data_IF_004746021670
#
_entry.id   IF_004746021670
#
_cell.length_a   1.000
_cell.length_b   1.000
_cell.length_c   1.000
_cell.angle_alpha   90.00
_cell.angle_beta   90.00
_cell.angle_gamma   90.00
#
_symmetry.space_group_name_H-M   'P 1'
#
loop_
_entity.id
_entity.type
_entity.pdbx_description
1 polymer ?
2 water ?
#
# COMPACT_ATOMS: atom_id res chain seq x y z
N UNK A 1 -9.02 8.28 -29.39
CA UNK A 1 -8.18 7.35 -28.59
C UNK A 1 -9.07 6.57 -27.61
N UNK A 2 -8.51 5.49 -27.05
CA UNK A 2 -9.23 4.64 -26.10
C UNK A 2 -9.74 5.45 -24.89
N UNK A 3 -10.98 5.19 -24.50
CA UNK A 3 -11.65 5.89 -23.40
C UNK A 3 -10.82 6.02 -22.12
N UNK A 4 -10.69 7.27 -21.64
CA UNK A 4 -9.95 7.52 -20.41
C UNK A 4 -8.47 7.84 -20.51
N UNK A 5 -7.80 7.35 -21.55
CA UNK A 5 -6.37 7.60 -21.74
C UNK A 5 -6.04 9.08 -21.92
N UNK A 6 -6.78 9.76 -22.81
CA UNK A 6 -6.54 11.19 -23.04
C UNK A 6 -6.82 11.99 -21.77
N UNK A 7 -7.81 11.56 -21.01
CA UNK A 7 -8.20 12.23 -19.77
C UNK A 7 -7.08 12.12 -18.72
N UNK A 8 -6.46 10.95 -18.62
CA UNK A 8 -5.38 10.76 -17.66
C UNK A 8 -4.11 11.51 -18.13
N UNK A 9 -3.91 11.57 -19.45
CA UNK A 9 -2.76 12.28 -20.02
C UNK A 9 -2.86 13.77 -19.68
N UNK A 10 -4.07 14.31 -19.76
CA UNK A 10 -4.31 15.71 -19.45
C UNK A 10 -4.15 15.98 -17.96
N UNK A 11 -4.56 15.02 -17.14
CA UNK A 11 -4.44 15.15 -15.69
C UNK A 11 -2.95 15.21 -15.35
N UNK A 12 -2.18 14.33 -15.98
CA UNK A 12 -0.75 14.25 -15.78
C UNK A 12 -0.05 15.56 -16.19
N UNK A 13 -0.49 16.12 -17.31
CA UNK A 13 0.08 17.36 -17.83
C UNK A 13 -0.16 18.52 -16.85
N UNK A 14 -1.39 18.60 -16.32
CA UNK A 14 -1.74 19.65 -15.38
C UNK A 14 -1.05 19.48 -14.03
N UNK A 15 -0.79 18.24 -13.66
CA UNK A 15 -0.12 17.87 -12.42
C UNK A 15 1.38 18.17 -12.55
N UNK A 16 1.87 18.14 -13.79
CA UNK A 16 3.29 18.38 -14.10
C UNK A 16 4.15 17.34 -13.41
N UNK A 17 3.72 16.09 -13.50
CA UNK A 17 4.45 15.00 -12.90
C UNK A 17 4.20 13.72 -13.67
N UNK A 18 4.36 12.59 -12.98
CA UNK A 18 4.16 11.29 -13.60
C UNK A 18 3.10 10.55 -12.78
N UNK A 19 2.10 10.02 -13.46
CA UNK A 19 1.00 9.29 -12.82
C UNK A 19 0.96 7.85 -13.35
N UNK A 20 0.87 6.89 -12.42
CA UNK A 20 0.81 5.49 -12.79
C UNK A 20 -0.45 4.91 -12.19
N UNK A 21 -1.24 4.22 -12.99
CA UNK A 21 -2.49 3.66 -12.52
C UNK A 21 -2.77 2.29 -13.11
N UNK A 22 -3.31 1.41 -12.28
CA UNK A 22 -3.73 0.09 -12.71
C UNK A 22 -4.99 -0.22 -11.92
N UNK A 23 -6.05 -0.57 -12.66
CA UNK A 23 -7.32 -0.90 -12.03
C UNK A 23 -7.86 -2.15 -12.70
N UNK A 24 -8.49 -3.01 -11.90
CA UNK A 24 -9.04 -4.26 -12.39
C UNK A 24 -10.38 -4.58 -11.74
N UNK A 25 -11.33 -4.99 -12.56
CA UNK A 25 -12.65 -5.38 -12.07
C UNK A 25 -12.53 -6.91 -12.00
N UNK A 26 -12.50 -7.45 -10.78
CA UNK A 26 -12.36 -8.90 -10.61
C UNK A 26 -13.59 -9.69 -11.08
N UNK A 27 -14.70 -9.00 -11.31
CA UNK A 27 -15.91 -9.66 -11.77
C UNK A 27 -15.95 -9.88 -13.27
N UNK A 28 -15.64 -8.84 -14.04
CA UNK A 28 -15.66 -8.91 -15.50
C UNK A 28 -14.29 -9.14 -16.11
N UNK A 29 -13.24 -8.87 -15.35
CA UNK A 29 -11.89 -9.03 -15.86
C UNK A 29 -11.41 -7.81 -16.63
N UNK A 30 -12.26 -6.79 -16.72
CA UNK A 30 -11.91 -5.55 -17.41
C UNK A 30 -10.89 -4.76 -16.61
N UNK A 31 -9.98 -4.07 -17.31
CA UNK A 31 -8.95 -3.29 -16.63
C UNK A 31 -8.64 -1.97 -17.32
N UNK A 32 -7.90 -1.13 -16.61
CA UNK A 32 -7.47 0.15 -17.13
C UNK A 32 -6.06 0.35 -16.62
N UNK A 33 -5.15 0.72 -17.51
CA UNK A 33 -3.76 0.94 -17.13
C UNK A 33 -3.15 2.14 -17.84
N UNK A 34 -2.23 2.80 -17.13
CA UNK A 34 -1.51 3.95 -17.65
C UNK A 34 -0.18 3.98 -16.90
N UNK A 35 0.92 3.75 -17.61
CA UNK A 35 2.27 3.69 -17.03
C UNK A 35 2.30 2.65 -15.90
N UNK A 36 1.48 1.61 -16.04
CA UNK A 36 1.37 0.54 -15.03
C UNK A 36 2.64 -0.30 -14.88
N UNK A 37 3.50 -0.24 -15.87
CA UNK A 37 4.75 -1.00 -15.88
C UNK A 37 5.98 -0.15 -15.55
N UNK A 38 5.77 1.10 -15.17
CA UNK A 38 6.88 1.99 -14.82
C UNK A 38 7.07 1.98 -13.30
N UNK A 39 8.30 2.24 -12.85
CA UNK A 39 8.60 2.25 -11.42
C UNK A 39 8.27 3.57 -10.72
N UNK A 40 7.77 3.47 -9.49
CA UNK A 40 7.41 4.60 -8.64
C UNK A 40 7.81 4.26 -7.22
N UNK A 41 8.19 5.26 -6.40
CA UNK A 41 8.58 4.98 -5.02
C UNK A 41 7.39 4.42 -4.24
N UNK A 42 7.64 3.43 -3.41
CA UNK A 42 6.59 2.81 -2.60
C UNK A 42 6.15 3.67 -1.41
N UNK A 43 7.12 4.35 -0.79
CA UNK A 43 6.87 5.16 0.41
C UNK A 43 6.24 4.19 1.44
N UNK A 44 5.27 4.64 2.23
CA UNK A 44 4.65 3.77 3.24
C UNK A 44 3.72 2.67 2.71
N UNK A 45 3.45 2.67 1.41
CA UNK A 45 2.54 1.66 0.85
C UNK A 45 2.96 0.21 1.08
N UNK A 46 4.26 -0.05 1.21
CA UNK A 46 4.72 -1.42 1.45
C UNK A 46 4.23 -1.97 2.80
N UNK A 47 3.92 -1.09 3.74
CA UNK A 47 3.44 -1.50 5.08
C UNK A 47 2.18 -2.37 5.01
N UNK A 48 1.41 -2.21 3.93
CA UNK A 48 0.21 -3.02 3.74
C UNK A 48 0.58 -4.45 3.43
N UNK A 49 1.73 -4.63 2.75
CA UNK A 49 2.21 -5.95 2.40
C UNK A 49 2.96 -6.58 3.59
N UNK A 50 3.56 -5.74 4.42
CA UNK A 50 4.26 -6.19 5.62
C UNK A 50 3.24 -6.89 6.54
N UNK A 51 2.05 -6.31 6.66
CA UNK A 51 0.99 -6.86 7.50
C UNK A 51 0.57 -8.24 6.98
N UNK A 52 0.51 -8.40 5.67
CA UNK A 52 0.13 -9.68 5.07
C UNK A 52 1.20 -10.73 5.32
N UNK A 53 2.47 -10.31 5.35
CA UNK A 53 3.57 -11.22 5.62
C UNK A 53 3.46 -11.77 7.03
N UNK A 54 3.04 -10.93 7.97
CA UNK A 54 2.86 -11.36 9.36
C UNK A 54 1.70 -12.36 9.43
N UNK A 55 0.63 -12.10 8.69
CA UNK A 55 -0.51 -13.00 8.65
C UNK A 55 -0.11 -14.35 8.05
N UNK A 56 0.73 -14.34 7.02
CA UNK A 56 1.20 -15.58 6.38
C UNK A 56 2.04 -16.36 7.38
N UNK A 57 2.86 -15.64 8.14
CA UNK A 57 3.70 -16.27 9.15
C UNK A 57 2.88 -16.91 10.26
N UNK A 58 1.77 -16.28 10.62
CA UNK A 58 0.85 -16.77 11.65
C UNK A 58 0.16 -18.05 11.15
N UNK A 59 -0.22 -18.01 9.88
CA UNK A 59 -0.90 -19.13 9.21
C UNK A 59 0.00 -20.37 9.12
N UNK A 60 1.30 -20.16 8.85
CA UNK A 60 2.29 -21.23 8.76
C UNK A 60 2.66 -21.73 10.16
N UNK A 61 2.13 -21.06 11.18
CA UNK A 61 2.41 -21.37 12.59
C UNK A 61 3.88 -21.15 12.95
N UNK A 62 4.49 -20.20 12.26
CA UNK A 62 5.88 -19.80 12.47
C UNK A 62 5.83 -18.66 13.50
N UNK A 63 4.74 -17.90 13.48
CA UNK A 63 4.52 -16.78 14.38
C UNK A 63 3.16 -16.95 15.03
N UNK A 64 2.93 -16.24 16.13
CA UNK A 64 1.65 -16.28 16.80
C UNK A 64 1.26 -14.83 17.04
N UNK A 65 0.13 -14.43 16.45
CA UNK A 65 -0.36 -13.07 16.56
C UNK A 65 -0.61 -12.60 18.01
N UNK A 66 -0.75 -13.54 18.94
CA UNK A 66 -0.99 -13.20 20.34
C UNK A 66 0.30 -12.95 21.14
N UNK A 67 1.44 -13.22 20.52
CA UNK A 67 2.73 -13.00 21.17
C UNK A 67 2.91 -11.53 21.54
N UNK A 68 3.24 -11.26 22.80
CA UNK A 68 3.45 -9.89 23.23
C UNK A 68 4.85 -9.46 22.83
N UNK A 69 4.93 -8.35 22.11
CA UNK A 69 6.20 -7.79 21.66
C UNK A 69 6.62 -6.69 22.62
N UNK A 70 7.75 -6.89 23.30
CA UNK A 70 8.28 -5.92 24.26
C UNK A 70 9.35 -5.05 23.61
N UNK A 71 9.24 -3.74 23.80
CA UNK A 71 10.18 -2.77 23.24
C UNK A 71 10.33 -1.54 24.15
N UNK A 72 10.17 -1.73 25.45
CA UNK A 72 10.26 -0.63 26.40
C UNK A 72 11.62 0.07 26.49
N UNK A 73 12.66 -0.55 25.93
CA UNK A 73 14.00 0.04 25.94
C UNK A 73 14.48 0.38 24.52
N UNK A 74 13.52 0.62 23.62
CA UNK A 74 13.84 0.96 22.23
C UNK A 74 13.29 2.34 21.89
N UNK A 75 14.17 3.21 21.37
CA UNK A 75 13.77 4.55 20.97
C UNK A 75 12.86 4.38 19.75
N UNK A 76 11.69 5.02 19.79
CA UNK A 76 10.75 4.91 18.68
C UNK A 76 10.96 5.93 17.57
N UNK A 77 10.73 5.49 16.34
CA UNK A 77 10.89 6.31 15.15
C UNK A 77 9.86 7.43 15.06
N UNK A 78 10.15 8.41 14.22
CA UNK A 78 9.26 9.53 13.97
C UNK A 78 7.95 8.94 13.45
N UNK A 79 6.82 9.48 13.93
CA UNK A 79 5.49 9.01 13.56
C UNK A 79 5.24 7.55 13.99
N UNK A 80 5.06 7.38 15.30
CA UNK A 80 4.76 6.09 15.91
C UNK A 80 3.61 6.36 16.89
N UNK A 81 2.45 6.79 16.37
CA UNK A 81 1.28 7.10 17.21
C UNK A 81 0.75 5.99 18.10
N UNK A 82 0.76 4.75 17.61
CA UNK A 82 0.25 3.64 18.38
C UNK A 82 1.29 2.97 19.29
N UNK A 83 2.47 2.69 18.75
CA UNK A 83 3.52 2.06 19.54
C UNK A 83 3.97 2.91 20.73
N UNK A 84 3.92 4.23 20.58
CA UNK A 84 4.31 5.11 21.69
C UNK A 84 3.34 4.95 22.86
N UNK A 85 2.06 4.77 22.56
CA UNK A 85 1.02 4.61 23.58
C UNK A 85 1.20 3.36 24.45
N UNK A 86 1.67 2.27 23.84
CA UNK A 86 1.84 1.01 24.53
C UNK A 86 3.29 0.60 24.79
N UNK A 87 4.20 1.56 24.80
CA UNK A 87 5.61 1.26 25.01
C UNK A 87 5.91 0.56 26.34
N UNK A 88 5.19 0.95 27.40
CA UNK A 88 5.41 0.38 28.71
C UNK A 88 5.01 -1.09 28.86
N UNK A 89 3.78 -1.42 28.46
CA UNK A 89 3.27 -2.79 28.57
C UNK A 89 3.52 -3.69 27.35
N UNK A 90 3.76 -3.09 26.19
CA UNK A 90 3.98 -3.87 24.99
C UNK A 90 2.70 -4.05 24.21
N UNK A 91 2.78 -4.71 23.06
CA UNK A 91 1.62 -4.94 22.20
C UNK A 91 1.70 -6.33 21.61
N UNK A 92 0.55 -6.92 21.28
CA UNK A 92 0.54 -8.23 20.65
C UNK A 92 1.06 -8.03 19.21
N UNK A 93 1.65 -9.07 18.63
CA UNK A 93 2.18 -8.98 17.27
C UNK A 93 1.09 -8.62 16.27
N UNK A 94 -0.12 -9.13 16.51
CA UNK A 94 -1.25 -8.84 15.62
C UNK A 94 -1.62 -7.37 15.65
N UNK A 95 -1.71 -6.79 16.85
CA UNK A 95 -2.06 -5.38 16.99
C UNK A 95 -0.96 -4.48 16.41
N UNK A 96 0.29 -4.91 16.53
CA UNK A 96 1.42 -4.15 15.99
C UNK A 96 1.38 -4.12 14.44
N UNK A 97 1.06 -5.26 13.84
CA UNK A 97 0.98 -5.35 12.39
C UNK A 97 -0.17 -4.47 11.87
N UNK A 98 -1.29 -4.49 12.60
CA UNK A 98 -2.46 -3.67 12.25
C UNK A 98 -2.12 -2.19 12.32
N UNK A 99 -1.34 -1.79 13.32
CA UNK A 99 -0.95 -0.40 13.50
C UNK A 99 -0.02 0.06 12.37
N UNK A 100 0.88 -0.81 11.93
CA UNK A 100 1.81 -0.49 10.85
C UNK A 100 1.02 -0.16 9.58
N UNK A 101 -0.09 -0.87 9.37
CA UNK A 101 -0.93 -0.64 8.21
C UNK A 101 -1.87 0.55 8.40
N UNK A 102 -2.73 0.46 9.41
CA UNK A 102 -3.75 1.46 9.69
C UNK A 102 -3.32 2.86 10.08
N UNK A 103 -2.18 2.98 10.74
CA UNK A 103 -1.66 4.28 11.15
C UNK A 103 -0.31 4.58 10.54
N UNK A 104 0.17 3.67 9.69
CA UNK A 104 1.47 3.82 9.03
C UNK A 104 2.55 3.99 10.10
N UNK A 105 2.36 3.35 11.25
CA UNK A 105 3.26 3.41 12.39
C UNK A 105 4.67 2.93 12.04
N UNK A 106 5.64 3.84 12.12
CA UNK A 106 7.02 3.53 11.79
C UNK A 106 7.73 2.63 12.80
N UNK A 107 7.41 2.81 14.09
CA UNK A 107 8.00 1.98 15.12
C UNK A 107 7.57 0.55 14.91
N UNK A 108 6.28 0.35 14.68
CA UNK A 108 5.69 -0.97 14.44
C UNK A 108 6.32 -1.60 13.20
N UNK A 109 6.48 -0.80 12.16
CA UNK A 109 7.06 -1.26 10.91
C UNK A 109 8.48 -1.75 11.09
N UNK A 110 9.34 -0.93 11.70
CA UNK A 110 10.73 -1.33 11.89
C UNK A 110 10.92 -2.47 12.88
N UNK A 111 10.11 -2.50 13.93
CA UNK A 111 10.21 -3.58 14.92
C UNK A 111 9.88 -4.91 14.24
N UNK A 112 8.80 -4.93 13.46
CA UNK A 112 8.38 -6.14 12.76
C UNK A 112 9.41 -6.57 11.70
N UNK A 113 9.99 -5.61 10.98
CA UNK A 113 11.01 -5.92 9.98
C UNK A 113 12.26 -6.50 10.65
N UNK A 114 12.66 -5.93 11.77
CA UNK A 114 13.84 -6.39 12.50
C UNK A 114 13.71 -7.77 13.14
N UNK A 115 12.57 -8.02 13.78
CA UNK A 115 12.36 -9.27 14.50
C UNK A 115 11.65 -10.44 13.83
N UNK A 116 10.76 -10.17 12.88
CA UNK A 116 10.00 -11.25 12.28
C UNK A 116 10.09 -11.47 10.77
N UNK A 117 10.30 -10.40 10.01
CA UNK A 117 10.36 -10.50 8.56
C UNK A 117 11.75 -10.66 7.96
N UNK A 118 12.78 -10.21 8.69
CA UNK A 118 14.14 -10.33 8.19
C UNK A 118 14.62 -9.10 7.43
N UNK A 119 14.12 -7.93 7.83
CA UNK A 119 14.51 -6.68 7.21
C UNK A 119 14.07 -6.52 5.76
N UNK A 120 14.59 -5.51 5.05
CA UNK A 120 14.28 -5.24 3.65
C UNK A 120 14.44 -6.49 2.76
N UNK A 121 15.47 -7.28 3.03
CA UNK A 121 15.72 -8.52 2.28
C UNK A 121 14.60 -9.53 2.46
N UNK A 122 14.16 -9.70 3.70
CA UNK A 122 13.08 -10.62 4.01
C UNK A 122 11.77 -10.17 3.42
N UNK A 123 11.50 -8.87 3.47
CA UNK A 123 10.26 -8.30 2.92
C UNK A 123 10.23 -8.56 1.41
N UNK A 124 11.37 -8.31 0.76
CA UNK A 124 11.51 -8.51 -0.68
C UNK A 124 11.35 -10.00 -1.01
N UNK A 125 11.93 -10.85 -0.17
CA UNK A 125 11.83 -12.31 -0.38
C UNK A 125 10.37 -12.76 -0.31
N UNK A 126 9.61 -12.21 0.63
CA UNK A 126 8.19 -12.58 0.77
C UNK A 126 7.42 -12.22 -0.49
N UNK A 127 7.68 -11.02 -1.03
CA UNK A 127 6.99 -10.59 -2.24
C UNK A 127 7.35 -11.48 -3.43
N UNK A 128 8.61 -11.89 -3.52
CA UNK A 128 9.05 -12.77 -4.61
C UNK A 128 8.31 -14.10 -4.52
N UNK A 129 8.09 -14.59 -3.29
CA UNK A 129 7.41 -15.86 -3.07
C UNK A 129 5.95 -15.86 -3.52
N UNK A 130 5.32 -14.69 -3.57
CA UNK A 130 3.93 -14.63 -4.01
C UNK A 130 3.81 -14.28 -5.51
N UNK A 131 4.94 -14.27 -6.21
CA UNK A 131 4.95 -14.00 -7.64
C UNK A 131 5.30 -12.59 -8.11
N UNK A 132 5.64 -11.72 -7.16
CA UNK A 132 5.99 -10.33 -7.46
C UNK A 132 7.48 -10.20 -7.79
N UNK A 133 7.78 -9.94 -9.06
CA UNK A 133 9.15 -9.79 -9.54
C UNK A 133 9.63 -8.33 -9.54
N UNK A 134 8.71 -7.38 -9.38
CA UNK A 134 9.04 -5.96 -9.42
C UNK A 134 9.34 -5.25 -8.10
N UNK A 135 8.63 -5.66 -7.05
CA UNK A 135 8.77 -5.06 -5.71
C UNK A 135 10.18 -5.19 -5.16
N UNK A 136 10.66 -4.11 -4.55
CA UNK A 136 11.96 -4.13 -3.91
C UNK A 136 12.04 -3.12 -2.77
N UNK A 137 12.32 -3.63 -1.58
CA UNK A 137 12.50 -2.79 -0.40
C UNK A 137 13.98 -2.92 -0.12
N UNK A 138 14.70 -1.80 -0.14
CA UNK A 138 16.13 -1.78 0.08
C UNK A 138 16.54 -1.10 1.37
N UNK A 139 15.71 -0.20 1.87
CA UNK A 139 16.02 0.52 3.10
C UNK A 139 14.92 0.45 4.15
N UNK A 140 15.25 0.91 5.35
CA UNK A 140 14.33 0.95 6.48
C UNK A 140 13.67 2.33 6.55
N UNK A 141 12.71 2.47 7.47
CA UNK A 141 12.05 3.75 7.70
C UNK A 141 13.07 4.53 8.53
N UNK A 142 13.23 5.83 8.28
CA UNK A 142 12.50 6.57 7.25
C UNK A 142 13.34 6.85 6.01
N UNK A 143 14.50 6.21 5.90
CA UNK A 143 15.41 6.42 4.76
C UNK A 143 14.86 6.05 3.39
N UNK A 144 13.93 5.10 3.37
CA UNK A 144 13.33 4.63 2.13
C UNK A 144 12.44 5.65 1.41
N UNK A 145 12.18 6.78 2.05
CA UNK A 145 11.33 7.84 1.51
C UNK A 145 11.98 8.91 0.64
N UNK A 146 13.25 8.75 0.29
CA UNK A 146 13.93 9.77 -0.51
C UNK A 146 13.28 10.11 -1.85
N UNK A 147 12.68 9.10 -2.48
CA UNK A 147 11.95 9.27 -3.76
C UNK A 147 12.72 10.04 -4.85
N UNK A 148 14.02 9.78 -4.93
CA UNK A 148 14.87 10.43 -5.93
C UNK A 148 14.54 9.92 -7.33
N UNK A 149 14.32 10.84 -8.29
CA UNK A 149 13.98 10.44 -9.66
C UNK A 149 15.06 9.55 -10.28
N UNK A 150 14.63 8.45 -10.89
CA UNK A 150 15.55 7.53 -11.53
C UNK A 150 16.10 6.43 -10.62
N UNK A 151 16.01 6.65 -9.31
CA UNK A 151 16.49 5.69 -8.31
C UNK A 151 15.51 4.51 -8.25
N UNK A 152 16.03 3.30 -8.36
CA UNK A 152 15.18 2.10 -8.32
C UNK A 152 14.99 1.50 -6.93
N UNK A 153 15.67 2.05 -5.94
CA UNK A 153 15.54 1.55 -4.57
C UNK A 153 14.15 1.88 -4.01
N UNK A 154 13.57 0.93 -3.28
CA UNK A 154 12.26 1.08 -2.64
C UNK A 154 11.14 1.49 -3.60
N UNK A 155 11.04 0.78 -4.71
CA UNK A 155 10.03 1.05 -5.70
C UNK A 155 9.37 -0.25 -6.17
N UNK A 156 8.32 -0.08 -6.96
CA UNK A 156 7.59 -1.17 -7.57
C UNK A 156 6.79 -0.53 -8.69
N UNK A 157 5.95 -1.32 -9.37
CA UNK A 157 5.13 -0.77 -10.44
C UNK A 157 3.66 -0.84 -10.01
N UNK A 158 2.81 0.04 -10.55
CA UNK A 158 1.39 0.02 -10.18
C UNK A 158 0.75 -1.34 -10.47
N UNK A 159 1.17 -1.97 -11.57
CA UNK A 159 0.65 -3.28 -11.96
C UNK A 159 1.05 -4.37 -10.97
N UNK A 160 2.32 -4.36 -10.54
CA UNK A 160 2.83 -5.34 -9.59
C UNK A 160 2.15 -5.19 -8.23
N UNK A 161 1.94 -3.95 -7.81
CA UNK A 161 1.28 -3.70 -6.53
C UNK A 161 -0.16 -4.23 -6.60
N UNK A 162 -0.84 -3.95 -7.71
CA UNK A 162 -2.22 -4.40 -7.89
C UNK A 162 -2.34 -5.92 -7.91
N UNK A 163 -1.42 -6.58 -8.61
CA UNK A 163 -1.42 -8.04 -8.71
C UNK A 163 -1.16 -8.69 -7.35
N UNK A 164 -0.20 -8.14 -6.60
CA UNK A 164 0.12 -8.66 -5.28
C UNK A 164 -1.02 -8.45 -4.29
N UNK A 165 -1.70 -7.32 -4.39
CA UNK A 165 -2.84 -7.03 -3.53
C UNK A 165 -3.97 -7.99 -3.83
N UNK A 166 -4.21 -8.26 -5.12
CA UNK A 166 -5.27 -9.18 -5.53
C UNK A 166 -4.95 -10.59 -5.04
N UNK A 167 -3.69 -11.01 -5.18
CA UNK A 167 -3.24 -12.32 -4.76
C UNK A 167 -3.39 -12.53 -3.25
N UNK A 168 -3.00 -11.52 -2.48
CA UNK A 168 -3.09 -11.61 -1.02
C UNK A 168 -4.50 -11.43 -0.45
N UNK A 169 -5.23 -10.42 -0.91
CA UNK A 169 -6.57 -10.14 -0.40
C UNK A 169 -7.69 -11.00 -0.96
N UNK A 170 -7.56 -11.44 -2.21
CA UNK A 170 -8.61 -12.24 -2.85
C UNK A 170 -8.16 -13.59 -3.42
N UNK A 171 -6.88 -13.92 -3.26
CA UNK A 171 -6.35 -15.18 -3.77
C UNK A 171 -6.32 -16.34 -2.79
N UNK A 172 -5.38 -17.27 -2.99
CA UNK A 172 -5.27 -18.44 -2.12
C UNK A 172 -3.95 -18.58 -1.34
N UNK A 173 -3.20 -17.48 -1.23
CA UNK A 173 -1.95 -17.48 -0.46
C UNK A 173 -2.35 -17.55 1.02
N UNK A 174 -3.23 -16.63 1.41
CA UNK A 174 -3.75 -16.57 2.77
C UNK A 174 -5.02 -17.41 2.87
N UNK A 175 -5.23 -18.02 4.04
CA UNK A 175 -6.42 -18.83 4.28
C UNK A 175 -7.63 -17.93 4.40
N UNK A 176 -8.81 -18.53 4.38
CA UNK A 176 -10.06 -17.80 4.48
C UNK A 176 -10.07 -16.90 5.72
N UNK A 177 -9.61 -17.42 6.84
CA UNK A 177 -9.57 -16.64 8.08
C UNK A 177 -8.58 -15.48 8.02
N UNK A 178 -7.37 -15.73 7.52
CA UNK A 178 -6.37 -14.68 7.40
C UNK A 178 -6.76 -13.59 6.40
N UNK A 179 -7.46 -13.98 5.35
CA UNK A 179 -7.92 -13.02 4.34
C UNK A 179 -8.96 -12.10 4.95
N UNK A 180 -9.82 -12.65 5.79
CA UNK A 180 -10.84 -11.86 6.46
C UNK A 180 -10.16 -10.83 7.37
N UNK A 181 -9.12 -11.26 8.08
CA UNK A 181 -8.37 -10.38 8.97
C UNK A 181 -7.66 -9.29 8.16
N UNK A 182 -7.06 -9.68 7.04
CA UNK A 182 -6.35 -8.75 6.17
C UNK A 182 -7.31 -7.70 5.61
N UNK A 183 -8.48 -8.15 5.17
CA UNK A 183 -9.49 -7.25 4.61
C UNK A 183 -10.02 -6.29 5.69
N UNK A 184 -10.18 -6.79 6.91
CA UNK A 184 -10.65 -5.97 8.03
C UNK A 184 -9.63 -4.87 8.34
N UNK A 185 -8.36 -5.23 8.33
CA UNK A 185 -7.28 -4.27 8.59
C UNK A 185 -7.28 -3.18 7.52
N UNK A 186 -7.39 -3.59 6.26
CA UNK A 186 -7.42 -2.64 5.15
C UNK A 186 -8.61 -1.68 5.25
N UNK A 187 -9.79 -2.22 5.57
CA UNK A 187 -11.00 -1.38 5.70
C UNK A 187 -10.88 -0.38 6.84
N UNK A 188 -10.11 -0.73 7.86
CA UNK A 188 -9.92 0.15 9.01
C UNK A 188 -8.78 1.16 8.87
N UNK A 189 -8.19 1.27 7.67
CA UNK A 189 -7.11 2.24 7.46
C UNK A 189 -7.65 3.64 7.78
N UNK A 190 -6.84 4.45 8.46
CA UNK A 190 -7.28 5.78 8.87
C UNK A 190 -6.71 6.96 8.09
N UNK A 191 -5.82 6.68 7.13
CA UNK A 191 -5.16 7.73 6.35
C UNK A 191 -5.56 7.93 4.89
N UNK A 192 -6.61 7.28 4.42
CA UNK A 192 -6.96 7.42 3.02
C UNK A 192 -8.22 8.16 2.60
N UNK A 193 -8.76 9.00 3.48
CA UNK A 193 -9.99 9.73 3.18
C UNK A 193 -9.98 10.58 1.90
N UNK A 194 -8.85 11.23 1.63
CA UNK A 194 -8.73 12.11 0.46
C UNK A 194 -8.21 11.48 -0.83
N UNK A 195 -7.93 10.18 -0.80
CA UNK A 195 -7.41 9.53 -2.00
C UNK A 195 -8.43 8.63 -2.69
N UNK A 196 -8.18 7.33 -2.80
CA UNK A 196 -9.13 6.44 -3.48
C UNK A 196 -10.54 6.49 -2.88
N UNK A 197 -10.64 6.61 -1.57
CA UNK A 197 -11.93 6.68 -0.88
C UNK A 197 -12.77 7.87 -1.33
N UNK A 198 -12.11 8.94 -1.76
CA UNK A 198 -12.80 10.15 -2.21
C UNK A 198 -13.33 10.07 -3.65
N UNK A 199 -12.94 9.03 -4.38
CA UNK A 199 -13.36 8.86 -5.78
C UNK A 199 -14.57 7.97 -6.00
N UNK A 200 -15.04 7.30 -4.95
CA UNK A 200 -16.17 6.38 -5.07
C UNK A 200 -17.42 6.80 -4.31
N UNK A 201 -18.59 6.26 -4.70
CA UNK A 201 -19.87 6.58 -4.05
C UNK A 201 -19.83 6.26 -2.56
N UNK A 202 -20.65 6.96 -1.79
CA UNK A 202 -20.72 6.82 -0.35
C UNK A 202 -21.04 5.42 0.17
N UNK A 203 -21.80 4.64 -0.59
CA UNK A 203 -22.16 3.28 -0.16
C UNK A 203 -21.22 2.16 -0.59
N UNK A 204 -20.12 2.52 -1.25
CA UNK A 204 -19.11 1.54 -1.66
C UNK A 204 -18.14 1.41 -0.47
N UNK A 205 -17.61 0.21 -0.26
CA UNK A 205 -16.68 -0.03 0.86
C UNK A 205 -15.25 -0.09 0.34
N UNK A 206 -14.34 0.58 1.03
CA UNK A 206 -12.93 0.63 0.61
C UNK A 206 -11.92 0.18 1.66
N UNK A 207 -10.94 -0.59 1.22
CA UNK A 207 -9.86 -1.06 2.07
C UNK A 207 -8.61 -0.59 1.38
N UNK A 208 -7.77 0.21 2.05
CA UNK A 208 -6.57 0.73 1.38
C UNK A 208 -5.36 0.94 2.27
N UNK A 209 -4.26 1.31 1.63
CA UNK A 209 -3.02 1.66 2.31
C UNK A 209 -2.38 2.77 1.48
N UNK A 210 -2.14 3.91 2.14
CA UNK A 210 -1.54 5.06 1.50
C UNK A 210 -0.03 5.09 1.66
N UNK A 211 0.60 5.97 0.89
CA UNK A 211 2.04 6.13 0.96
C UNK A 211 2.32 7.58 0.66
N UNK A 212 3.11 8.24 1.50
CA UNK A 212 3.48 9.64 1.30
C UNK A 212 4.94 9.79 1.70
N UNK A 213 5.80 9.95 0.70
CA UNK A 213 7.24 10.08 0.90
C UNK A 213 7.72 11.39 1.53
N UNK A 214 6.98 12.47 1.29
CA UNK A 214 7.38 13.77 1.83
C UNK A 214 8.50 14.41 1.04
N UNK A 215 8.68 13.93 -0.19
CA UNK A 215 9.71 14.42 -1.11
C UNK A 215 9.27 14.19 -2.54
N UNK A 216 9.66 15.10 -3.44
CA UNK A 216 9.33 15.02 -4.87
C UNK A 216 7.84 14.81 -5.16
N UNK A 217 6.98 15.40 -4.33
CA UNK A 217 5.54 15.30 -4.50
C UNK A 217 5.06 13.87 -4.71
N UNK A 218 5.78 12.93 -4.10
CA UNK A 218 5.50 11.50 -4.21
C UNK A 218 4.49 10.98 -3.20
N UNK A 219 3.37 10.50 -3.72
CA UNK A 219 2.31 9.95 -2.89
C UNK A 219 1.57 8.88 -3.69
N UNK A 220 0.90 7.98 -2.99
CA UNK A 220 0.20 6.90 -3.64
C UNK A 220 -0.90 6.31 -2.75
N UNK A 221 -1.60 5.32 -3.29
CA UNK A 221 -2.66 4.63 -2.58
C UNK A 221 -3.09 3.42 -3.41
N UNK A 222 -3.37 2.32 -2.74
CA UNK A 222 -3.86 1.13 -3.44
C UNK A 222 -5.02 0.63 -2.60
N UNK A 223 -6.00 0.01 -3.24
CA UNK A 223 -7.16 -0.43 -2.51
C UNK A 223 -7.95 -1.56 -3.15
N UNK A 224 -8.71 -2.24 -2.31
CA UNK A 224 -9.65 -3.26 -2.74
C UNK A 224 -10.93 -2.48 -2.51
N UNK A 225 -11.75 -2.36 -3.55
CA UNK A 225 -13.01 -1.63 -3.45
C UNK A 225 -14.16 -2.58 -3.69
N UNK A 226 -15.11 -2.60 -2.75
CA UNK A 226 -16.29 -3.45 -2.88
C UNK A 226 -17.49 -2.59 -3.24
N UNK A 227 -17.84 -2.51 -4.54
CA UNK A 227 -18.98 -1.69 -4.94
C UNK A 227 -20.28 -2.35 -4.46
N UNK A 228 -21.36 -1.57 -4.36
CA UNK A 228 -22.65 -2.09 -3.93
C UNK A 228 -23.14 -3.11 -4.96
N UNK A 229 -23.43 -4.32 -4.51
CA UNK A 229 -23.91 -5.41 -5.36
C UNK A 229 -23.01 -5.76 -6.56
N UNK A 230 -21.69 -5.70 -6.37
CA UNK A 230 -20.74 -6.01 -7.44
C UNK A 230 -19.47 -6.65 -6.88
N UNK A 231 -18.76 -7.35 -7.75
CA UNK A 231 -17.51 -8.00 -7.36
C UNK A 231 -16.50 -6.90 -7.08
N UNK A 232 -15.54 -7.15 -6.18
CA UNK A 232 -14.52 -6.14 -5.84
C UNK A 232 -13.62 -5.69 -6.98
N UNK A 233 -13.09 -4.47 -6.85
CA UNK A 233 -12.19 -3.86 -7.82
C UNK A 233 -10.83 -3.71 -7.12
N UNK A 234 -9.75 -3.71 -7.89
CA UNK A 234 -8.42 -3.53 -7.36
C UNK A 234 -7.89 -2.26 -8.03
N UNK A 235 -7.51 -1.27 -7.22
CA UNK A 235 -7.03 0.00 -7.76
C UNK A 235 -5.66 0.34 -7.17
N UNK A 236 -4.75 0.77 -8.03
CA UNK A 236 -3.40 1.13 -7.63
C UNK A 236 -3.03 2.43 -8.32
N UNK A 237 -2.75 3.47 -7.53
CA UNK A 237 -2.39 4.78 -8.09
C UNK A 237 -1.12 5.32 -7.45
N UNK A 238 -0.11 5.56 -8.29
CA UNK A 238 1.18 6.09 -7.83
C UNK A 238 1.53 7.36 -8.57
N UNK A 239 2.06 8.35 -7.85
CA UNK A 239 2.44 9.63 -8.46
C UNK A 239 3.78 10.11 -7.94
N UNK A 240 4.44 10.94 -8.74
CA UNK A 240 5.72 11.52 -8.36
C UNK A 240 5.98 12.73 -9.25
N UNK A 241 6.89 13.61 -8.82
CA UNK A 241 7.23 14.82 -9.57
C UNK A 241 8.75 14.97 -9.61
N UNK A 242 9.24 15.89 -10.44
CA UNK A 242 10.68 16.11 -10.56
C UNK A 242 11.27 17.16 -9.63
N UNK A 243 10.41 17.92 -8.96
CA UNK A 243 10.87 18.94 -8.02
C UNK A 243 10.96 18.35 -6.62
N UNK A 244 12.13 18.46 -6.02
CA UNK A 244 12.38 17.94 -4.69
C UNK A 244 11.45 18.50 -3.62
N UNK A 245 11.12 19.78 -3.74
CA UNK A 245 10.28 20.48 -2.77
C UNK A 245 8.78 20.46 -3.03
N UNK A 246 8.38 19.89 -4.17
CA UNK A 246 6.96 19.81 -4.53
C UNK A 246 6.14 19.00 -3.53
N UNK A 247 4.95 19.50 -3.22
CA UNK A 247 4.06 18.81 -2.29
C UNK A 247 3.20 17.83 -3.09
N UNK A 248 2.72 16.77 -2.43
CA UNK A 248 1.88 15.80 -3.12
C UNK A 248 0.47 16.38 -3.30
N UNK A 249 -0.28 15.81 -4.24
CA UNK A 249 -1.63 16.28 -4.52
C UNK A 249 -2.63 15.14 -4.34
N UNK A 250 -3.31 15.13 -3.20
CA UNK A 250 -4.32 14.12 -2.92
C UNK A 250 -5.42 14.09 -3.98
N UNK A 251 -5.81 15.28 -4.45
CA UNK A 251 -6.86 15.40 -5.46
C UNK A 251 -6.50 14.75 -6.78
N UNK A 252 -5.21 14.73 -7.11
CA UNK A 252 -4.75 14.12 -8.35
C UNK A 252 -4.91 12.60 -8.24
N UNK A 253 -4.61 12.07 -7.07
CA UNK A 253 -4.72 10.63 -6.84
C UNK A 253 -6.21 10.25 -6.89
N UNK A 254 -7.06 11.06 -6.28
CA UNK A 254 -8.50 10.79 -6.29
C UNK A 254 -9.08 10.84 -7.70
N UNK A 255 -8.65 11.83 -8.48
CA UNK A 255 -9.13 11.99 -9.85
C UNK A 255 -8.67 10.86 -10.76
N UNK A 256 -7.43 10.42 -10.58
CA UNK A 256 -6.86 9.33 -11.38
C UNK A 256 -7.65 8.05 -11.11
N UNK A 257 -8.08 7.88 -9.85
CA UNK A 257 -8.86 6.72 -9.44
C UNK A 257 -10.27 6.80 -10.06
N UNK A 258 -10.88 7.99 -10.03
CA UNK A 258 -12.21 8.18 -10.60
C UNK A 258 -12.21 7.85 -12.10
N UNK A 259 -11.18 8.32 -12.81
CA UNK A 259 -11.03 8.07 -14.25
C UNK A 259 -10.90 6.57 -14.53
N UNK A 260 -10.09 5.88 -13.73
CA UNK A 260 -9.88 4.45 -13.89
C UNK A 260 -11.18 3.66 -13.73
N UNK A 261 -11.92 3.95 -12.66
CA UNK A 261 -13.19 3.25 -12.37
C UNK A 261 -14.23 3.45 -13.46
N UNK A 262 -14.30 4.66 -14.00
CA UNK A 262 -15.27 4.97 -15.06
C UNK A 262 -14.84 4.50 -16.44
N UNK A 263 -13.61 4.00 -16.56
CA UNK A 263 -13.11 3.55 -17.86
C UNK A 263 -12.58 2.13 -17.92
N UNK A 264 -13.18 1.23 -17.16
CA UNK A 264 -12.78 -0.17 -17.17
C UNK A 264 -13.26 -0.81 -18.47
N UNK A 265 -12.34 -1.40 -19.24
CA UNK A 265 -12.68 -2.03 -20.51
C UNK A 265 -11.95 -3.36 -20.73
#
# INVERSE_FOLDING_TARGET
NTKGIDEIKNLETDFNGRIGVYALDTGSGKSFSYRANERFPLCSSFKGFLAAAVLKGSQDNRLNLNQIVNYNTRSLEFHSPITTKYKDNGMSLGDMAAAALQYSDNGATNIILERYIGGPEGMTKFMRSIGDEDFRLDRWELDLNTAIPGDERDTSTPAAVAKSLKTLALGNILSEHEKETYQTWLKGNTTGAARIRASVPSDWVVGDKTGSCGAYGTANDYAVVWPKNRAPLIISVYTTKNEKEAKHEDKVIAEASRIAIDNLK
#
